data_IF_832866985813
#
_entry.id   IF_832866985813
#
_cell.length_a   1.000
_cell.length_b   1.000
_cell.length_c   1.000
_cell.angle_alpha   90.00
_cell.angle_beta   90.00
_cell.angle_gamma   90.00
#
_symmetry.space_group_name_H-M   'P 1'
#
loop_
_entity.id
_entity.type
_entity.pdbx_description
1 polymer ?
#
# COMPACT_ATOMS: atom_id res chain seq x y z
N UNK A 1 45.61 14.14 -45.09
CA UNK A 1 45.79 13.49 -46.05
C UNK A 1 44.47 12.35 -46.57
N UNK A 2 43.18 12.78 -47.05
CA UNK A 2 41.91 11.74 -47.02
C UNK A 2 42.41 11.50 -48.21
N UNK A 3 42.73 9.96 -48.10
CA UNK A 3 43.12 9.17 -49.33
C UNK A 3 41.64 8.29 -48.71
N UNK A 4 40.25 8.68 -50.10
CA UNK A 4 39.19 8.01 -50.05
C UNK A 4 39.44 6.73 -50.45
N UNK A 5 38.96 6.13 -48.98
CA UNK A 5 39.02 4.32 -48.69
C UNK A 5 37.91 4.05 -49.81
N UNK A 6 38.30 2.84 -50.49
CA UNK A 6 37.21 2.49 -51.73
C UNK A 6 37.48 1.20 -51.63
N UNK A 7 36.77 0.22 -51.95
CA UNK A 7 36.99 -1.05 -52.31
C UNK A 7 37.08 -1.14 -53.88
N UNK A 8 38.60 -1.23 -54.08
CA UNK A 8 39.27 -1.87 -55.50
C UNK A 8 38.88 -3.60 -55.97
N UNK A 9 38.09 -3.42 -57.06
CA UNK A 9 38.25 -5.03 -57.33
C UNK A 9 39.40 -4.96 -57.83
N UNK A 10 40.19 -6.36 -58.23
CA UNK A 10 41.40 -6.54 -58.81
C UNK A 10 40.90 -7.55 -59.66
N UNK A 11 40.17 -8.67 -59.39
CA UNK A 11 39.66 -9.56 -60.30
C UNK A 11 38.24 -10.07 -59.84
N UNK A 12 37.43 -10.21 -60.21
CA UNK A 12 37.16 -9.73 -61.54
C UNK A 12 37.07 -8.09 -61.91
N UNK A 13 37.30 -7.37 -62.82
CA UNK A 13 36.92 -6.23 -63.42
C UNK A 13 35.64 -6.15 -63.81
N UNK A 14 35.11 -5.08 -64.35
CA UNK A 14 33.55 -4.84 -64.32
C UNK A 14 32.92 -5.70 -65.83
N UNK A 15 34.40 -6.39 -66.47
CA UNK A 15 33.47 -7.19 -67.98
C UNK A 15 34.16 -8.44 -67.69
N UNK A 16 35.07 -8.57 -66.72
CA UNK A 16 35.17 -10.35 -66.06
C UNK A 16 34.37 -11.11 -65.07
N UNK A 17 33.08 -10.18 -64.78
CA UNK A 17 32.27 -10.39 -64.37
C UNK A 17 31.33 -11.59 -65.20
N UNK A 18 31.04 -12.71 -64.65
CA UNK A 18 30.22 -13.64 -64.90
C UNK A 18 28.64 -12.67 -65.55
N UNK A 19 28.36 -12.45 -66.66
CA UNK A 19 27.66 -11.89 -67.05
C UNK A 19 26.26 -12.93 -68.02
N UNK A 20 26.56 -14.16 -68.29
CA UNK A 20 25.34 -14.51 -68.98
C UNK A 20 26.46 -16.45 -68.66
N UNK A 21 25.49 -17.36 -67.97
CA UNK A 21 26.18 -18.83 -68.09
C UNK A 21 25.77 -19.30 -69.66
N UNK A 22 26.53 -19.82 -70.51
CA UNK A 22 25.65 -20.33 -71.97
C UNK A 22 26.04 -21.60 -71.50
N UNK A 23 24.89 -22.49 -72.08
CA UNK A 23 24.62 -24.08 -71.46
C UNK A 23 24.01 -24.72 -72.86
N UNK A 24 23.52 -25.87 -72.84
CA UNK A 24 23.45 -26.42 -74.16
C UNK A 24 21.54 -26.66 -73.79
N UNK A 25 20.90 -25.59 -73.95
CA UNK A 25 19.61 -25.51 -73.48
C UNK A 25 18.77 -26.21 -74.47
N UNK A 26 18.98 -25.98 -76.12
CA UNK A 26 18.71 -26.66 -77.02
C UNK A 26 18.92 -27.88 -77.21
N UNK A 27 19.54 -28.44 -76.60
CA UNK A 27 20.12 -29.81 -76.75
C UNK A 27 19.22 -30.75 -75.40
N UNK A 28 19.03 -30.07 -74.39
CA UNK A 28 18.79 -30.39 -72.98
C UNK A 28 17.25 -30.52 -73.04
N UNK A 29 16.85 -29.39 -73.59
CA UNK A 29 15.36 -29.34 -74.18
C UNK A 29 14.89 -30.09 -75.37
N UNK A 30 15.24 -30.10 -76.13
CA UNK A 30 15.38 -31.52 -77.14
C UNK A 30 14.73 -32.73 -76.85
N UNK A 31 15.87 -33.03 -75.47
CA UNK A 31 16.34 -34.59 -74.91
C UNK A 31 14.56 -34.50 -74.24
N UNK A 32 14.62 -33.44 -73.30
CA UNK A 32 13.49 -33.81 -72.14
C UNK A 32 12.25 -33.35 -73.36
N UNK A 33 11.72 -32.83 -74.18
CA UNK A 33 10.82 -32.78 -75.26
C UNK A 33 10.53 -33.84 -75.67
N UNK A 34 11.46 -35.12 -76.03
CA UNK A 34 11.58 -36.27 -76.78
C UNK A 34 11.27 -37.25 -75.39
N UNK A 35 11.66 -37.07 -74.24
CA UNK A 35 10.92 -38.00 -73.20
C UNK A 35 10.51 -37.62 -72.58
N UNK A 36 9.47 -36.64 -72.85
CA UNK A 36 8.06 -36.10 -72.23
C UNK A 36 6.85 -36.78 -73.25
N UNK A 37 6.79 -36.66 -74.83
CA UNK A 37 6.40 -36.97 -75.57
C UNK A 37 5.50 -38.77 -75.57
N UNK A 38 6.73 -39.19 -74.80
CA UNK A 38 5.95 -40.91 -74.75
C UNK A 38 4.77 -40.61 -73.95
N UNK A 39 4.85 -40.12 -72.98
CA UNK A 39 3.88 -39.59 -71.96
C UNK A 39 2.80 -38.87 -72.43
N UNK A 40 2.63 -37.95 -73.69
CA UNK A 40 1.85 -37.25 -74.06
C UNK A 40 0.63 -37.85 -74.70
N UNK A 41 -0.70 -37.93 -73.71
CA UNK A 41 -1.84 -38.83 -74.21
C UNK A 41 -2.07 -40.27 -73.84
N UNK A 42 -1.25 -40.40 -73.16
CA UNK A 42 -1.01 -41.83 -72.34
C UNK A 42 -2.54 -41.75 -71.46
N UNK A 43 -3.38 -42.78 -71.69
CA UNK A 43 -4.27 -42.71 -70.49
C UNK A 43 -4.17 -44.03 -69.52
N UNK A 44 -3.56 -43.90 -68.61
CA UNK A 44 -3.29 -45.16 -67.35
C UNK A 44 -4.67 -45.91 -67.35
N UNK A 45 -4.58 -47.55 -67.71
CA UNK A 45 -5.92 -48.43 -66.91
C UNK A 45 -5.28 -48.85 -65.52
N UNK A 46 -6.46 -49.48 -65.02
CA UNK A 46 -6.03 -49.97 -64.12
C UNK A 46 -5.00 -51.07 -63.41
N UNK A 47 -5.15 -52.03 -64.60
CA UNK A 47 -3.45 -52.72 -64.63
C UNK A 47 -2.23 -52.42 -65.26
N UNK A 48 -2.10 -50.53 -65.72
CA UNK A 48 -1.25 -50.11 -65.82
C UNK A 48 -0.56 -49.39 -64.54
N UNK A 49 -0.99 -49.35 -63.48
CA UNK A 49 -1.15 -48.36 -62.04
C UNK A 49 0.36 -48.95 -61.34
N UNK A 50 1.46 -50.14 -62.03
CA UNK A 50 2.35 -50.28 -61.57
C UNK A 50 3.34 -49.51 -62.54
N UNK A 51 2.92 -49.59 -63.59
CA UNK A 51 4.13 -48.77 -64.57
C UNK A 51 4.05 -47.07 -64.59
N UNK A 52 2.81 -47.11 -64.46
CA UNK A 52 2.56 -45.65 -63.67
C UNK A 52 3.44 -44.83 -62.39
N UNK A 53 3.58 -45.73 -61.78
CA UNK A 53 4.05 -45.42 -60.31
C UNK A 53 5.75 -44.90 -61.10
N UNK A 54 6.09 -46.26 -62.00
CA UNK A 54 7.59 -46.28 -62.33
C UNK A 54 7.90 -44.95 -63.39
N UNK A 55 6.89 -44.85 -64.26
CA UNK A 55 7.23 -44.22 -64.88
C UNK A 55 7.42 -42.29 -64.27
N UNK A 56 6.50 -42.13 -63.59
CA UNK A 56 6.44 -41.11 -62.58
C UNK A 56 7.74 -40.94 -61.44
N UNK A 57 8.26 -42.07 -61.24
CA UNK A 57 9.70 -42.30 -60.62
C UNK A 57 10.86 -41.76 -61.31
N UNK A 58 10.81 -41.79 -62.82
CA UNK A 58 11.86 -41.89 -63.60
C UNK A 58 11.85 -40.36 -63.51
N UNK A 59 10.09 -39.74 -64.00
CA UNK A 59 10.28 -38.83 -64.63
C UNK A 59 10.76 -37.54 -63.08
N UNK A 60 10.57 -37.89 -61.76
CA UNK A 60 11.07 -37.05 -60.82
C UNK A 60 12.17 -37.39 -61.06
N UNK A 61 13.21 -38.56 -61.17
CA UNK A 61 14.87 -38.58 -61.52
C UNK A 61 15.30 -37.97 -62.06
N UNK A 62 15.04 -37.63 -63.14
CA UNK A 62 15.50 -36.26 -64.01
C UNK A 62 15.31 -35.06 -63.64
N UNK A 63 13.94 -34.82 -63.07
CA UNK A 63 13.62 -33.22 -62.80
C UNK A 63 14.90 -33.18 -61.39
N UNK A 64 15.18 -34.05 -60.62
CA UNK A 64 15.76 -33.81 -59.38
C UNK A 64 17.35 -33.70 -59.70
N UNK A 65 17.58 -34.62 -60.61
CA UNK A 65 19.35 -34.18 -61.65
C UNK A 65 19.64 -32.58 -62.38
N UNK A 66 18.04 -32.61 -62.91
CA UNK A 66 18.35 -30.90 -63.01
C UNK A 66 18.29 -29.85 -61.92
N UNK A 67 17.44 -30.35 -61.58
CA UNK A 67 17.73 -29.36 -59.72
C UNK A 67 18.87 -29.29 -59.22
N UNK A 68 19.44 -30.31 -58.87
CA UNK A 68 20.68 -30.57 -58.19
C UNK A 68 21.85 -29.57 -58.96
N UNK A 69 22.16 -29.91 -60.52
CA UNK A 69 23.22 -29.87 -61.11
C UNK A 69 22.77 -28.03 -61.09
N UNK A 70 21.13 -27.41 -61.09
CA UNK A 70 21.41 -26.20 -60.68
C UNK A 70 21.67 -25.06 -59.60
N UNK A 71 21.39 -26.42 -58.45
CA UNK A 71 22.10 -26.44 -56.63
C UNK A 71 23.65 -26.12 -57.25
N UNK A 72 24.42 -27.05 -57.88
CA UNK A 72 25.49 -26.94 -57.68
C UNK A 72 26.51 -25.63 -59.21
N UNK A 73 25.26 -25.14 -59.81
CA UNK A 73 25.78 -24.41 -60.62
C UNK A 73 25.93 -22.73 -59.77
N UNK A 74 25.01 -23.18 -59.01
CA UNK A 74 24.50 -21.77 -58.12
C UNK A 74 25.83 -21.58 -57.24
N UNK A 75 26.09 -22.62 -56.46
CA UNK A 75 27.33 -22.83 -55.50
C UNK A 75 28.12 -22.42 -56.65
N UNK A 76 28.67 -22.62 -56.99
CA UNK A 76 29.88 -22.65 -57.88
C UNK A 76 30.06 -20.92 -57.82
N UNK A 77 28.89 -20.13 -58.93
CA UNK A 77 28.85 -18.60 -58.92
C UNK A 77 28.88 -18.17 -57.73
N UNK A 78 28.20 -18.94 -56.39
CA UNK A 78 28.28 -18.07 -55.21
C UNK A 78 29.93 -18.16 -54.58
N UNK A 79 30.26 -18.89 -54.76
CA UNK A 79 31.73 -19.33 -53.96
C UNK A 79 32.57 -18.50 -53.84
N UNK A 80 33.13 -17.71 -54.92
CA UNK A 80 33.93 -16.78 -54.76
C UNK A 80 33.54 -15.24 -54.85
N UNK A 81 32.25 -15.10 -54.15
CA UNK A 81 31.20 -13.74 -53.21
C UNK A 81 31.60 -14.38 -52.18
N UNK A 82 31.26 -15.46 -51.60
CA UNK A 82 31.00 -15.48 -50.38
C UNK A 82 32.48 -15.81 -50.19
N UNK A 83 33.83 -16.32 -50.56
CA UNK A 83 35.03 -15.32 -49.74
C UNK A 83 35.00 -14.33 -49.77
N UNK A 84 34.70 -13.07 -50.89
CA UNK A 84 34.70 -11.88 -51.11
C UNK A 84 34.29 -11.34 -49.47
N UNK A 85 33.17 -11.88 -49.49
CA UNK A 85 32.42 -11.39 -48.32
C UNK A 85 32.67 -12.17 -47.20
N UNK A 86 33.12 -12.54 -46.85
CA UNK A 86 33.71 -12.94 -45.41
C UNK A 86 35.12 -12.22 -45.25
N UNK A 87 35.96 -12.09 -46.22
CA UNK A 87 37.42 -11.51 -46.34
C UNK A 87 37.29 -10.13 -46.20
N UNK A 88 35.92 -9.49 -46.32
CA UNK A 88 35.53 -7.95 -46.39
C UNK A 88 34.94 -8.27 -44.67
N UNK A 89 34.19 -8.84 -44.25
CA UNK A 89 33.80 -9.22 -42.98
C UNK A 89 35.03 -8.98 -41.96
N UNK A 90 36.05 -9.93 -42.24
CA UNK A 90 37.25 -9.89 -41.61
C UNK A 90 37.84 -8.66 -41.38
N UNK A 91 38.05 -7.50 -42.51
CA UNK A 91 38.44 -6.26 -42.74
C UNK A 91 37.17 -5.47 -41.72
N UNK A 92 35.87 -5.41 -41.61
CA UNK A 92 34.90 -4.54 -40.73
C UNK A 92 35.15 -4.96 -39.64
N UNK A 93 35.76 -6.25 -39.00
CA UNK A 93 35.68 -6.74 -38.05
C UNK A 93 37.14 -5.31 -36.85
N UNK A 94 37.96 -5.50 -38.13
CA UNK A 94 39.09 -4.55 -37.26
C UNK A 94 38.24 -3.36 -37.12
N UNK A 95 37.84 -2.48 -37.97
CA UNK A 95 37.26 -1.15 -37.22
C UNK A 95 36.32 -1.14 -36.14
N UNK A 96 35.55 -2.46 -35.91
CA UNK A 96 34.20 -2.37 -35.13
C UNK A 96 35.13 -2.83 -33.90
N UNK A 97 36.24 -3.72 -34.06
CA UNK A 97 36.86 -3.50 -32.60
C UNK A 97 37.49 -2.34 -32.08
N UNK A 98 37.95 -1.63 -32.99
CA UNK A 98 38.77 -0.16 -32.71
C UNK A 98 37.60 0.77 -32.17
N UNK A 99 36.29 1.18 -32.96
CA UNK A 99 34.92 1.48 -32.47
C UNK A 99 34.67 1.28 -30.96
N UNK A 100 34.38 -0.04 -30.49
CA UNK A 100 33.65 -0.47 -29.33
C UNK A 100 34.93 0.03 -28.65
N UNK A 101 36.17 -0.32 -28.73
CA UNK A 101 37.40 0.79 -28.27
C UNK A 101 37.46 1.84 -27.32
N UNK A 102 36.99 2.39 -28.37
CA UNK A 102 36.66 4.23 -28.25
C UNK A 102 35.62 4.39 -27.49
N UNK A 103 34.61 3.59 -27.97
CA UNK A 103 33.14 3.96 -27.04
C UNK A 103 33.31 3.55 -26.28
N UNK A 104 33.78 2.28 -25.16
CA UNK A 104 34.32 2.07 -24.10
C UNK A 104 35.69 3.34 -23.03
N UNK A 105 36.20 3.65 -23.86
CA UNK A 105 36.94 4.68 -23.10
C UNK A 105 36.24 5.84 -23.36
N UNK A 106 35.07 6.42 -24.13
CA UNK A 106 34.10 7.51 -23.52
C UNK A 106 33.51 7.70 -23.07
N UNK A 107 32.63 6.05 -23.09
CA UNK A 107 31.61 6.13 -21.31
C UNK A 107 32.73 5.87 -20.58
N UNK A 108 34.12 5.35 -20.64
CA UNK A 108 34.68 5.70 -18.58
C UNK A 108 35.22 6.83 -18.92
N UNK A 109 35.36 7.82 -19.59
CA UNK A 109 35.37 9.29 -19.11
C UNK A 109 34.30 10.24 -18.98
N UNK A 110 33.26 9.48 -19.36
CA UNK A 110 32.16 10.31 -19.26
C UNK A 110 31.36 9.97 -17.53
N UNK A 111 31.60 8.68 -17.39
CA UNK A 111 31.06 8.21 -15.72
C UNK A 111 32.60 8.88 -14.96
N UNK A 112 33.57 8.89 -15.34
CA UNK A 112 34.97 9.55 -14.54
C UNK A 112 34.27 10.85 -14.00
N UNK A 113 34.03 12.00 -15.17
CA UNK A 113 33.80 13.16 -15.18
C UNK A 113 32.22 13.52 -14.14
N UNK A 114 31.28 12.18 -14.64
CA UNK A 114 30.28 12.30 -13.45
C UNK A 114 30.37 12.02 -11.78
N UNK A 115 31.44 10.99 -11.82
CA UNK A 115 31.34 10.51 -10.36
C UNK A 115 32.71 11.86 -10.18
N UNK A 116 33.68 11.95 -10.62
CA UNK A 116 34.88 13.26 -9.90
C UNK A 116 33.30 14.60 -9.56
N UNK A 117 32.61 14.82 -10.80
CA UNK A 117 31.62 16.01 -9.83
C UNK A 117 30.89 16.02 -9.44
N UNK A 118 30.36 14.66 -8.80
CA UNK A 118 29.47 14.14 -7.78
C UNK A 118 30.22 14.06 -6.32
N UNK A 119 31.74 13.89 -6.81
CA UNK A 119 32.54 13.91 -5.24
C UNK A 119 32.90 15.47 -5.32
N UNK A 120 32.97 16.51 -6.13
CA UNK A 120 33.10 17.96 -5.85
C UNK A 120 31.89 18.52 -4.76
N UNK A 121 30.67 17.96 -5.27
CA UNK A 121 28.96 18.39 -4.89
C UNK A 121 28.79 17.72 -3.54
N UNK A 122 29.50 16.49 -3.08
CA UNK A 122 29.92 15.63 -1.67
C UNK A 122 30.65 16.54 -0.94
N UNK A 123 32.06 17.07 -1.21
CA UNK A 123 32.61 18.06 -0.52
C UNK A 123 32.11 19.25 -0.48
N UNK A 124 31.03 19.93 -1.06
CA UNK A 124 30.45 20.95 -1.31
C UNK A 124 28.98 20.96 0.14
N UNK A 125 29.08 19.81 0.32
CA UNK A 125 27.95 18.99 0.98
C UNK A 125 28.72 19.12 2.58
N UNK A 126 29.40 18.19 2.30
CA UNK A 126 30.70 18.03 3.93
C UNK A 126 30.84 18.97 4.47
N UNK A 127 31.53 20.39 3.68
CA UNK A 127 32.15 21.60 3.98
C UNK A 127 30.78 22.39 4.53
N UNK A 128 29.20 22.24 4.16
CA UNK A 128 28.29 22.90 4.49
C UNK A 128 27.38 22.39 5.42
N UNK A 129 27.18 20.98 5.78
CA UNK A 129 26.08 20.10 6.32
C UNK A 129 26.46 20.40 8.03
N UNK A 130 27.72 20.18 8.52
CA UNK A 130 28.01 20.19 10.11
C UNK A 130 27.19 18.83 10.53
N UNK A 131 26.97 19.75 11.88
CA UNK A 131 26.22 18.40 12.72
C UNK A 131 24.79 17.68 12.54
N UNK A 132 24.20 18.06 10.89
CA UNK A 132 22.84 17.50 10.38
C UNK A 132 23.12 16.00 9.83
N UNK A 133 24.29 16.11 9.64
CA UNK A 133 24.68 14.82 8.35
C UNK A 133 23.75 13.44 9.07
N UNK A 134 23.81 13.21 10.13
CA UNK A 134 22.75 11.37 10.61
C UNK A 134 21.79 12.23 10.13
N UNK A 135 20.65 13.78 10.17
CA UNK A 135 19.51 13.86 9.56
C UNK A 135 19.18 14.36 8.54
N UNK A 136 20.52 14.49 7.84
CA UNK A 136 20.19 15.03 6.34
C UNK A 136 21.49 14.17 5.22
N UNK A 137 21.26 13.14 5.30
CA UNK A 137 22.90 12.42 4.15
C UNK A 137 22.24 13.60 2.96
N UNK A 138 23.60 12.95 1.99
CA UNK A 138 23.77 13.52 0.70
C UNK A 138 22.77 12.91 -0.44
N UNK A 139 22.16 12.04 0.05
CA UNK A 139 21.07 11.34 -0.60
C UNK A 139 20.18 12.15 -0.79
N UNK A 140 20.05 12.90 0.41
CA UNK A 140 18.73 13.36 0.00
C UNK A 140 18.42 14.82 -0.61
N UNK A 141 19.84 15.98 -0.71
CA UNK A 141 19.55 17.15 -0.95
C UNK A 141 20.27 16.99 -2.76
N UNK A 142 21.07 15.45 -2.86
CA UNK A 142 21.74 15.24 -4.39
C UNK A 142 19.74 15.15 -5.10
N UNK A 143 20.21 15.40 -6.50
CA UNK A 143 19.47 14.76 -7.67
C UNK A 143 20.11 14.44 -8.92
N UNK A 144 20.11 13.17 -9.57
CA UNK A 144 20.47 12.47 -10.46
C UNK A 144 20.77 13.75 -11.83
N UNK A 145 19.90 14.61 -11.78
CA UNK A 145 20.22 15.67 -12.73
C UNK A 145 21.58 17.01 -13.06
N UNK A 146 22.06 16.59 -11.81
CA UNK A 146 23.18 17.71 -10.93
C UNK A 146 24.24 17.30 -11.99
N UNK A 147 24.59 15.36 -12.41
CA UNK A 147 25.12 15.28 -13.17
C UNK A 147 24.92 15.23 -14.75
N UNK A 148 24.08 15.65 -15.01
CA UNK A 148 24.14 16.25 -16.02
C UNK A 148 24.59 17.43 -16.69
N UNK A 149 25.50 17.16 -17.83
CA UNK A 149 26.28 17.94 -18.82
C UNK A 149 25.65 19.53 -18.54
N UNK A 150 24.85 19.75 -19.15
CA UNK A 150 24.03 20.84 -19.43
C UNK A 150 23.51 21.50 -17.63
N UNK A 151 23.74 20.91 -16.86
CA UNK A 151 23.95 21.29 -15.75
C UNK A 151 24.66 21.45 -14.74
N UNK A 152 24.89 23.15 -14.39
CA UNK A 152 25.98 23.87 -13.74
C UNK A 152 26.47 23.30 -12.93
N UNK A 153 27.59 22.79 -12.72
CA UNK A 153 28.11 22.27 -11.13
C UNK A 153 28.09 23.55 -9.62
N UNK A 154 28.66 24.38 -10.29
CA UNK A 154 28.02 26.13 -9.53
C UNK A 154 26.35 26.22 -9.14
N UNK A 155 25.80 25.97 -10.20
CA UNK A 155 24.05 25.52 -9.26
C UNK A 155 23.55 24.58 -8.80
N UNK A 156 24.57 23.36 -9.17
CA UNK A 156 24.18 22.30 -8.30
C UNK A 156 24.57 22.24 -6.39
N UNK A 157 25.82 23.19 -6.80
CA UNK A 157 26.36 23.13 -5.53
C UNK A 157 25.44 24.38 -4.72
N UNK A 158 25.10 25.19 -5.45
CA UNK A 158 23.82 26.32 -4.46
C UNK A 158 22.60 25.79 -4.42
N UNK A 159 22.21 24.39 -4.70
CA UNK A 159 20.70 24.19 -4.33
C UNK A 159 21.13 23.10 -3.44
N UNK A 160 22.14 22.86 -3.40
CA UNK A 160 22.67 21.35 -2.18
C UNK A 160 22.88 23.16 -0.74
N UNK A 161 23.74 23.78 -0.85
CA UNK A 161 23.40 24.70 0.17
C UNK A 161 21.64 24.87 0.61
N UNK A 162 21.67 25.66 -0.02
CA UNK A 162 20.36 25.87 0.32
C UNK A 162 19.06 24.98 0.71
N UNK A 163 19.30 24.00 0.60
CA UNK A 163 18.28 22.66 0.97
C UNK A 163 18.95 22.71 2.66
N UNK A 164 20.31 22.33 2.62
CA UNK A 164 20.80 22.07 3.48
C UNK A 164 20.44 23.51 4.86
N UNK A 165 20.46 24.86 4.27
CA UNK A 165 20.40 25.98 4.93
C UNK A 165 18.97 26.13 5.65
N UNK A 166 17.62 25.76 4.44
CA UNK A 166 16.26 25.76 4.84
C UNK A 166 15.90 24.64 5.57
N UNK A 167 16.46 23.60 5.57
CA UNK A 167 16.40 22.23 6.87
C UNK A 167 17.10 22.99 8.36
N UNK A 168 18.48 23.30 8.04
CA UNK A 168 18.69 23.89 9.33
C UNK A 168 17.38 25.03 10.44
N UNK A 169 17.37 26.59 9.27
CA UNK A 169 15.99 27.39 9.62
C UNK A 169 15.04 26.72 9.95
N UNK A 170 14.59 25.35 9.25
CA UNK A 170 13.25 24.74 9.68
C UNK A 170 13.34 24.08 11.25
N UNK A 171 14.35 23.50 11.96
CA UNK A 171 14.64 22.66 12.37
C UNK A 171 14.99 23.61 13.87
N UNK A 172 15.67 24.56 13.35
CA UNK A 172 15.92 25.49 14.83
C UNK A 172 14.24 26.23 14.53
N UNK A 173 13.44 26.39 13.82
CA UNK A 173 12.10 26.74 13.92
C UNK A 173 10.98 26.12 14.75
N UNK A 174 11.54 24.75 14.99
CA UNK A 174 10.66 23.70 15.47
C UNK A 174 11.36 23.32 16.90
N UNK A 175 12.82 23.89 17.03
CA UNK A 175 13.07 24.05 18.40
C UNK A 175 13.03 25.00 19.42
N UNK A 176 12.13 26.00 18.79
CA UNK A 176 12.19 27.47 19.34
C UNK A 176 10.46 27.32 19.36
N UNK A 177 9.82 26.36 18.99
CA UNK A 177 8.02 25.92 19.37
C UNK A 177 8.30 26.00 21.08
N UNK A 178 7.24 26.88 21.48
CA UNK A 178 6.78 26.83 22.98
C UNK A 178 5.45 25.59 22.72
N UNK A 179 6.30 24.52 22.90
CA UNK A 179 5.25 23.39 22.85
C UNK A 179 5.95 22.01 23.44
N UNK A 180 5.02 21.57 24.52
CA UNK A 180 5.06 20.18 24.73
C UNK A 180 5.23 18.93 23.60
N UNK A 181 5.23 19.34 22.25
CA UNK A 181 4.73 18.33 21.63
C UNK A 181 5.78 18.87 20.10
N UNK A 182 7.20 19.34 20.65
CA UNK A 182 7.80 19.58 19.42
C UNK A 182 8.73 18.57 18.93
N UNK A 183 8.92 17.60 19.98
CA UNK A 183 9.99 16.75 19.47
C UNK A 183 9.02 15.63 18.76
N UNK A 184 7.70 15.26 18.66
CA UNK A 184 7.06 14.68 17.74
C UNK A 184 7.08 15.64 16.11
N UNK A 185 6.79 17.15 16.45
CA UNK A 185 7.13 17.75 15.06
C UNK A 185 8.15 17.22 14.50
N UNK A 186 9.34 17.70 15.64
CA UNK A 186 10.66 17.24 14.54
C UNK A 186 11.10 15.81 14.46
N UNK A 187 10.30 14.75 14.55
CA UNK A 187 10.33 13.30 13.96
C UNK A 187 9.69 13.58 12.62
N UNK A 188 8.40 14.11 12.72
CA UNK A 188 8.00 14.08 11.33
C UNK A 188 8.78 15.16 10.65
N UNK A 189 9.61 16.62 11.17
CA UNK A 189 10.05 17.04 9.73
C UNK A 189 11.15 16.58 9.67
N UNK A 190 11.93 15.71 10.65
CA UNK A 190 13.55 14.76 10.22
C UNK A 190 12.90 13.63 9.06
N UNK A 191 12.03 12.92 9.16
CA UNK A 191 11.15 11.96 7.79
C UNK A 191 11.04 12.67 6.76
N UNK A 192 10.02 13.50 7.00
CA UNK A 192 9.10 14.08 5.45
C UNK A 192 10.50 15.29 4.65
N UNK A 193 11.24 16.04 5.72
CA UNK A 193 11.59 17.34 5.25
C UNK A 193 10.86 18.47 4.59
N UNK A 194 9.63 18.48 5.09
CA UNK A 194 7.74 19.04 5.36
C UNK A 194 7.63 20.29 6.40
N UNK A 195 7.63 21.25 6.12
CA UNK A 195 7.81 22.01 7.58
C UNK A 195 6.23 22.25 8.08
N UNK A 196 5.00 22.14 7.17
CA UNK A 196 3.59 22.08 7.20
C UNK A 196 2.80 20.75 7.80
N UNK A 197 3.87 19.69 7.39
CA UNK A 197 3.36 18.43 8.34
C UNK A 197 3.96 18.21 9.35
N UNK A 198 5.25 18.82 10.02
CA UNK A 198 5.49 19.00 11.20
C UNK A 198 4.63 19.68 12.26
N UNK A 199 4.33 21.10 11.53
CA UNK A 199 3.10 22.00 12.41
C UNK A 199 1.73 21.19 12.44
N UNK A 200 1.13 20.76 11.50
CA UNK A 200 0.10 19.74 11.24
C UNK A 200 -0.09 19.09 12.57
N UNK A 201 1.20 17.80 12.87
CA UNK A 201 1.18 17.17 13.70
C UNK A 201 1.56 17.50 15.40
N UNK A 202 1.96 19.33 15.32
CA UNK A 202 1.97 19.41 16.54
C UNK A 202 0.98 20.13 16.68
N UNK A 203 0.30 20.64 15.83
CA UNK A 203 -1.20 21.38 16.06
C UNK A 203 -2.11 20.18 16.52
N UNK A 204 -2.31 18.85 16.04
CA UNK A 204 -3.05 18.18 15.53
C UNK A 204 -2.99 17.25 17.56
N UNK A 205 -1.74 17.35 17.75
CA UNK A 205 -1.59 16.66 19.43
C UNK A 205 -2.13 18.02 20.58
N UNK A 206 -2.06 18.74 20.42
CA UNK A 206 -2.37 20.27 21.21
C UNK A 206 -3.61 20.36 21.02
N UNK A 207 -4.63 19.96 19.90
CA UNK A 207 -5.19 19.96 19.93
C UNK A 207 -6.37 18.91 20.47
N UNK A 208 -5.98 17.60 20.80
CA UNK A 208 -6.09 16.21 21.26
C UNK A 208 -5.99 16.11 22.51
N UNK A 209 -4.73 17.34 23.52
CA UNK A 209 -4.62 17.47 24.96
C UNK A 209 -5.83 18.26 25.33
N UNK A 210 -6.01 19.55 24.17
CA UNK A 210 -7.06 20.41 24.84
C UNK A 210 -8.67 19.58 24.99
N UNK A 211 -9.03 18.95 23.87
CA UNK A 211 -9.85 18.17 24.05
C UNK A 211 -10.20 17.21 24.86
N UNK A 212 -9.10 16.14 25.19
CA UNK A 212 -9.27 15.76 26.58
C UNK A 212 -9.08 16.26 27.64
N UNK A 213 -8.77 17.23 27.99
CA UNK A 213 -9.19 18.08 29.51
C UNK A 213 -10.30 18.60 29.56
N UNK A 214 -10.74 19.44 28.53
CA UNK A 214 -12.45 19.80 28.29
C UNK A 214 -13.06 18.31 28.56
N UNK A 215 -13.41 17.24 28.14
CA UNK A 215 -13.85 16.31 28.47
C UNK A 215 -13.00 15.42 29.95
N UNK A 216 -12.55 15.58 30.21
CA UNK A 216 -12.15 15.60 31.71
C UNK A 216 -13.07 16.51 32.70
N UNK A 217 -13.02 17.75 32.51
CA UNK A 217 -13.60 18.58 32.92
C UNK A 217 -14.58 18.77 33.04
N UNK A 218 -15.97 18.47 31.35
CA UNK A 218 -17.09 17.90 31.77
C UNK A 218 -17.42 16.80 32.34
N UNK A 219 -16.83 15.67 32.69
CA UNK A 219 -16.97 14.79 33.14
C UNK A 219 -17.24 15.08 34.80
N UNK A 220 -16.26 15.72 34.93
CA UNK A 220 -15.87 15.95 36.93
C UNK A 220 -16.87 16.97 37.37
N UNK A 221 -17.36 18.06 36.44
CA UNK A 221 -18.77 18.80 36.96
C UNK A 221 -20.55 17.96 36.69
N UNK A 222 -19.92 17.13 35.55
CA UNK A 222 -21.44 16.28 35.32
C UNK A 222 -21.49 15.46 36.82
N UNK A 223 -20.19 14.68 37.04
CA UNK A 223 -20.16 13.86 38.83
C UNK A 223 -20.03 14.80 39.65
N UNK A 224 -20.15 15.85 39.79
CA UNK A 224 -19.84 17.35 40.74
C UNK A 224 -21.49 17.32 40.92
N UNK A 225 -22.12 17.85 39.74
CA UNK A 225 -23.59 17.97 39.54
C UNK A 225 -24.29 16.63 40.18
N UNK A 226 -24.23 15.61 39.73
CA UNK A 226 -24.67 14.26 40.14
C UNK A 226 -24.58 14.32 41.65
N UNK A 227 -23.40 14.45 42.31
CA UNK A 227 -23.33 14.28 44.02
C UNK A 227 -24.18 15.25 44.11
N UNK A 228 -23.94 16.64 43.82
CA UNK A 228 -25.02 17.57 44.83
C UNK A 228 -26.46 17.19 44.38
N UNK A 229 -27.16 16.99 43.18
CA UNK A 229 -28.31 16.05 43.24
C UNK A 229 -28.86 15.00 44.17
N UNK A 230 -27.90 14.22 44.75
CA UNK A 230 -28.06 13.29 45.72
C UNK A 230 -27.96 13.67 46.65
N UNK A 231 -27.20 14.53 47.30
CA UNK A 231 -27.05 15.24 48.52
C UNK A 231 -28.22 16.24 48.47
N UNK A 232 -28.86 16.76 47.55
CA UNK A 232 -30.27 17.63 47.62
C UNK A 232 -31.19 16.51 48.00
N UNK A 233 -31.47 15.41 46.95
CA UNK A 233 -32.12 14.45 46.98
C UNK A 233 -32.23 13.90 48.75
N UNK A 234 -31.16 13.29 49.13
CA UNK A 234 -31.15 13.11 50.60
C UNK A 234 -31.79 13.81 51.88
N UNK A 235 -31.19 15.18 51.66
CA UNK A 235 -31.59 15.97 52.33
C UNK A 235 -32.83 16.19 52.52
N UNK A 236 -34.07 16.34 51.28
CA UNK A 236 -35.33 16.57 51.41
C UNK A 236 -36.05 15.24 51.75
N UNK A 237 -35.58 14.14 51.57
CA UNK A 237 -35.93 12.87 52.08
C UNK A 237 -35.88 12.67 53.33
N UNK A 238 -34.86 13.26 54.11
CA UNK A 238 -34.26 13.70 55.54
C UNK A 238 -35.74 15.07 56.13
N UNK A 239 -35.66 15.75 55.48
CA UNK A 239 -36.49 16.93 55.67
C UNK A 239 -38.34 16.17 55.67
N UNK A 240 -38.60 15.64 54.69
CA UNK A 240 -39.59 14.70 54.45
C UNK A 240 -40.11 13.90 55.81
N UNK A 241 -39.12 12.93 56.07
CA UNK A 241 -39.11 11.69 57.28
C UNK A 241 -39.25 12.76 58.83
N UNK A 242 -38.80 14.30 58.83
CA UNK A 242 -39.16 15.22 60.17
C UNK A 242 -40.32 15.49 60.03
N UNK A 243 -40.48 15.70 58.95
CA UNK A 243 -42.40 16.23 59.29
C UNK A 243 -43.05 15.28 59.00
N UNK A 244 -43.19 14.05 58.37
CA UNK A 244 -43.86 12.65 58.87
C UNK A 244 -43.69 12.29 60.25
N UNK A 245 -42.53 12.61 60.95
CA UNK A 245 -42.62 12.13 62.28
C UNK A 245 -43.20 13.26 63.11
N UNK A 246 -43.19 14.71 63.17
CA UNK A 246 -43.75 15.80 63.58
C UNK A 246 -45.29 15.84 63.56
N UNK A 247 -45.45 15.36 62.53
CA UNK A 247 -47.11 14.93 62.29
C UNK A 247 -47.95 13.71 63.22
N UNK A 248 -46.87 12.91 62.60
CA UNK A 248 -47.50 11.37 63.75
C UNK A 248 -47.14 11.91 65.00
N UNK A 249 -45.92 12.76 65.42
CA UNK A 249 -46.26 13.14 66.97
C UNK A 249 -47.27 13.74 67.37
N UNK A 250 -47.61 14.98 66.51
CA UNK A 250 -48.84 15.62 66.60
C UNK A 250 -50.52 14.93 67.16
N UNK A 251 -50.22 13.45 65.66
CA UNK A 251 -51.57 13.18 65.57
C UNK A 251 -51.69 12.04 67.01
N UNK A 252 -50.50 11.67 67.50
CA UNK A 252 -50.32 11.27 69.04
C UNK A 252 -50.61 12.05 70.25
N UNK A 253 -49.98 13.26 69.93
CA UNK A 253 -50.69 13.88 71.43
C UNK A 253 -51.98 14.47 71.31
N UNK A 254 -52.92 14.72 69.72
CA UNK A 254 -54.01 15.05 69.78
C UNK A 254 -55.19 13.82 70.30
N UNK A 255 -54.37 12.46 69.84
CA UNK A 255 -55.45 11.88 70.57
C UNK A 255 -55.22 11.45 71.92
N UNK A 256 -53.86 11.49 72.28
CA UNK A 256 -53.64 11.44 73.95
C UNK A 256 -54.13 12.66 74.57
N UNK A 257 -54.35 13.71 74.11
CA UNK A 257 -55.88 14.75 74.52
C UNK A 257 -56.85 14.46 74.60
N UNK A 258 -57.61 13.59 73.33
CA UNK A 258 -58.82 13.08 72.99
C UNK A 258 -59.52 12.23 73.95
N UNK A 259 -58.06 11.25 74.24
CA UNK A 259 -58.02 10.12 75.35
C UNK A 259 -58.27 10.81 76.84
N UNK A 260 -57.91 11.88 77.10
CA UNK A 260 -57.79 12.99 78.78
C UNK A 260 -59.21 13.38 78.67
N UNK A 261 -59.52 13.95 77.79
CA UNK A 261 -60.92 14.90 77.48
C UNK A 261 -61.82 13.60 77.89
N UNK A 262 -61.75 12.43 77.35
CA UNK A 262 -63.15 11.47 77.11
C UNK A 262 -62.88 10.77 78.52
N UNK A 263 -61.42 10.95 79.50
CA UNK A 263 -61.51 10.45 81.03
C UNK A 263 -62.18 11.51 81.61
N UNK A 264 -61.76 13.08 81.49
CA UNK A 264 -62.30 13.74 82.44
C UNK A 264 -63.66 13.94 81.85
N UNK A 265 -64.40 13.92 80.38
CA UNK A 265 -65.98 13.85 80.95
C UNK A 265 -66.24 12.74 81.37
N UNK A 266 -65.89 11.38 81.59
CA UNK A 266 -66.01 10.15 81.79
C UNK A 266 -65.93 10.35 83.56
N UNK A 267 -64.86 11.13 84.41
CA UNK A 267 -64.94 12.13 85.12
C UNK A 267 -65.62 13.07 85.93
N UNK A 268 -66.78 13.85 85.12
CA UNK A 268 -67.32 14.71 85.03
C UNK A 268 -69.12 14.04 84.76
N UNK A 269 -69.51 12.58 84.43
CA UNK A 269 -70.31 11.89 83.87
C UNK A 269 -70.51 10.97 85.17
N UNK A 270 -69.90 10.97 86.13
CA UNK A 270 -70.29 10.07 87.24
C UNK A 270 -70.88 10.53 88.76
N UNK A 271 -72.01 11.00 87.88
CA UNK A 271 -73.48 11.25 89.33
C UNK A 271 -74.32 11.17 88.49
N UNK A 272 -75.36 9.98 88.43
CA UNK A 272 -76.08 9.35 87.87
C UNK A 272 -75.75 8.81 85.85
N UNK A 273 -75.94 7.60 85.67
CA UNK A 273 -76.68 6.17 86.33
C UNK A 273 -77.68 5.97 84.99
N UNK A 274 -76.64 4.69 84.50
CA UNK A 274 -77.58 3.57 83.88
C UNK A 274 -78.30 4.05 82.09
N UNK A 275 -77.00 2.83 81.68
CA UNK A 275 -78.02 2.06 80.70
C UNK A 275 -77.54 2.38 79.01
N UNK A 276 -77.13 1.37 78.62
CA UNK A 276 -77.48 1.24 77.05
C UNK A 276 -78.59 1.00 76.50
N UNK A 277 -78.73 1.02 74.82
CA UNK A 277 -78.38 0.01 73.85
C UNK A 277 -77.74 0.12 72.76
N UNK A 278 -77.22 -0.81 72.12
CA UNK A 278 -76.36 -1.21 71.16
C UNK A 278 -77.61 -1.50 70.11
N UNK A 279 -77.29 -1.01 68.20
CA UNK A 279 -76.94 -1.91 67.49
C UNK A 279 -75.41 -1.29 66.22
N UNK A 280 -74.81 -2.02 66.22
CA UNK A 280 -74.55 -2.76 64.83
C UNK A 280 -74.23 -1.65 63.64
N UNK A 281 -72.98 -1.02 63.72
CA UNK A 281 -72.18 -1.53 62.29
C UNK A 281 -72.78 -0.63 61.06
N UNK A 282 -71.62 -0.04 60.12
CA UNK A 282 -71.29 -0.22 58.96
C UNK A 282 -69.96 0.54 59.05
N UNK A 283 -69.18 0.17 58.04
CA UNK A 283 -67.74 0.71 58.14
C UNK A 283 -66.78 0.93 59.36
N UNK A 284 -65.28 0.54 58.84
CA UNK A 284 -64.70 0.43 57.99
C UNK A 284 -63.33 -0.83 58.20
N UNK A 285 -62.79 -1.07 57.17
CA UNK A 285 -61.93 -2.08 57.03
C UNK A 285 -60.22 -1.48 57.66
N UNK A 286 -59.83 -2.41 58.64
CA UNK A 286 -58.64 -2.54 59.26
C UNK A 286 -57.81 -3.60 58.51
N UNK A 287 -57.21 -4.15 57.84
CA UNK A 287 -55.57 -3.96 58.99
C UNK A 287 -55.14 -5.17 58.39
N UNK A 288 -53.96 -5.59 57.68
CA UNK A 288 -52.89 -6.09 57.81
C UNK A 288 -51.55 -6.59 57.25
N UNK A 289 -50.53 -5.26 57.40
CA UNK A 289 -49.47 -6.13 57.37
C UNK A 289 -48.91 -7.51 57.65
N UNK A 290 -47.65 -7.68 57.04
CA UNK A 290 -46.31 -7.57 56.40
C UNK A 290 -45.25 -9.16 55.35
N UNK A 291 -44.07 -8.37 55.32
CA UNK A 291 -43.78 -9.67 54.84
C UNK A 291 -43.42 -10.05 53.46
N UNK A 292 -42.36 -10.21 52.27
CA UNK A 292 -40.63 -10.72 52.80
C UNK A 292 -40.13 -10.51 51.85
N UNK A 293 -39.05 -10.64 52.06
CA UNK A 293 -37.43 -10.58 51.33
C UNK A 293 -38.01 -12.16 50.27
N UNK A 294 -37.62 -11.90 49.09
CA UNK A 294 -35.99 -12.57 48.62
C UNK A 294 -35.17 -12.06 47.52
N UNK A 295 -33.82 -12.01 48.22
CA UNK A 295 -32.69 -13.44 47.51
C UNK A 295 -32.10 -12.98 46.72
N UNK A 296 -30.85 -12.32 46.42
CA UNK A 296 -29.56 -12.26 45.49
C UNK A 296 -29.43 -13.46 44.60
N UNK A 297 -29.07 -13.51 43.36
CA UNK A 297 -28.49 -14.28 42.48
C UNK A 297 -27.22 -13.37 41.93
N UNK A 298 -25.95 -13.92 42.73
CA UNK A 298 -25.02 -13.68 42.17
C UNK A 298 -24.83 -13.96 40.92
N UNK A 299 -24.56 -13.16 40.20
CA UNK A 299 -24.07 -13.48 38.46
C UNK A 299 -22.79 -12.82 38.59
N UNK A 300 -21.99 -13.85 38.28
CA UNK A 300 -20.44 -13.55 37.64
C UNK A 300 -20.05 -12.59 36.75
N UNK A 301 -19.12 -11.99 36.38
CA UNK A 301 -19.34 -10.96 35.48
C UNK A 301 -19.00 -11.46 34.48
N UNK A 302 -19.58 -11.34 33.27
CA UNK A 302 -19.62 -11.31 31.61
C UNK A 302 -18.76 -10.35 31.32
N UNK A 303 -17.37 -10.82 31.19
CA UNK A 303 -16.21 -10.29 29.89
C UNK A 303 -17.20 -9.57 28.56
N UNK A 304 -16.73 -8.57 28.28
CA UNK A 304 -17.27 -7.20 28.17
C UNK A 304 -16.38 -7.57 26.33
N UNK A 305 -17.31 -8.40 25.27
CA UNK A 305 -16.23 -8.61 24.24
C UNK A 305 -16.61 -7.33 23.14
N UNK A 306 -15.37 -6.62 22.45
CA UNK A 306 -15.24 -5.74 21.96
C UNK A 306 -15.53 -6.30 20.26
N UNK A 307 -15.93 -5.57 19.33
CA UNK A 307 -15.91 -5.90 17.68
C UNK A 307 -15.08 -4.74 17.38
N UNK A 308 -14.14 -4.89 16.56
CA UNK A 308 -13.39 -3.84 15.87
C UNK A 308 -12.83 -4.07 14.65
N UNK A 309 -13.48 -3.46 13.43
CA UNK A 309 -13.19 -3.47 11.74
C UNK A 309 -11.42 -3.00 11.36
N UNK A 310 -10.20 -3.88 11.28
CA UNK A 310 -9.02 -3.15 10.64
C UNK A 310 -8.49 -4.57 9.69
N UNK A 311 -7.74 -3.83 8.34
CA UNK A 311 -6.99 -4.48 7.80
C UNK A 311 -5.26 -4.15 7.97
N UNK A 312 -4.65 -5.64 7.70
CA UNK A 312 -3.40 -5.54 8.25
C UNK A 312 -2.87 -5.81 6.91
N UNK A 313 -1.60 -5.26 6.15
CA UNK A 313 -0.93 -4.69 5.30
C UNK A 313 0.47 -5.46 5.48
N UNK A 314 0.89 -6.81 4.95
CA UNK A 314 2.12 -7.38 5.08
C UNK A 314 2.29 -8.08 4.31
N UNK A 315 3.47 -8.91 4.45
CA UNK A 315 4.39 -10.43 3.63
C UNK A 315 2.89 -11.51 3.92
N UNK A 316 3.36 -11.94 3.00
CA UNK A 316 2.21 -14.23 3.17
C UNK A 316 2.59 -14.28 4.43
N UNK A 317 3.92 -14.04 5.00
CA UNK A 317 4.23 -14.79 6.32
C UNK A 317 3.95 -14.02 7.45
N UNK A 318 4.21 -12.90 7.52
CA UNK A 318 3.51 -12.24 8.09
C UNK A 318 2.04 -12.07 8.47
N UNK A 319 1.23 -12.17 7.83
CA UNK A 319 -0.23 -12.59 7.21
C UNK A 319 -0.56 -13.78 8.12
N UNK A 320 0.42 -14.73 8.09
CA UNK A 320 -0.08 -16.29 8.54
C UNK A 320 -0.19 -16.09 9.89
N UNK A 321 1.57 -15.56 10.39
CA UNK A 321 1.49 -15.86 11.84
C UNK A 321 0.75 -14.87 12.37
N UNK A 322 0.09 -14.12 12.12
CA UNK A 322 -0.78 -12.87 12.75
C UNK A 322 -1.99 -13.58 12.94
N UNK A 323 -2.57 -14.44 11.71
CA UNK A 323 -3.46 -15.24 11.89
C UNK A 323 -3.47 -16.83 13.12
N UNK A 324 -2.66 -17.34 12.91
CA UNK A 324 -2.29 -18.01 14.12
C UNK A 324 -2.30 -17.47 15.86
N UNK A 325 -1.65 -16.52 15.76
CA UNK A 325 -1.54 -15.50 16.81
C UNK A 325 -3.66 -15.14 17.08
N UNK A 326 -3.88 -15.20 15.99
CA UNK A 326 -5.57 -15.12 16.35
C UNK A 326 -6.20 -15.63 16.72
N UNK A 327 -5.88 -16.96 16.01
CA UNK A 327 -6.47 -18.07 16.64
C UNK A 327 -6.17 -18.53 18.65
N UNK A 328 -4.99 -18.76 18.58
CA UNK A 328 -4.02 -19.28 19.90
C UNK A 328 -4.74 -17.91 21.17
N UNK A 329 -5.20 -16.70 20.63
CA UNK A 329 -5.73 -16.31 21.72
C UNK A 329 -7.58 -16.06 21.96
N UNK A 330 -8.14 -17.05 20.88
CA UNK A 330 -9.51 -17.19 20.70
C UNK A 330 -10.34 -15.71 20.57
N UNK A 331 -9.35 -15.18 19.57
CA UNK A 331 -9.50 -13.55 19.18
C UNK A 331 -10.69 -13.98 17.61
N UNK A 332 -11.71 -13.78 17.54
CA UNK A 332 -12.70 -14.13 15.85
C UNK A 332 -12.39 -12.99 14.78
N UNK A 333 -11.60 -13.79 13.97
CA UNK A 333 -11.47 -12.60 13.23
C UNK A 333 -12.54 -13.16 11.70
N UNK A 334 -12.00 -12.38 10.71
CA UNK A 334 -13.16 -12.85 9.68
C UNK A 334 -12.91 -11.91 8.36
N UNK A 335 -13.75 -11.49 6.95
CA UNK A 335 -13.44 -10.58 5.78
C UNK A 335 -13.87 -9.27 6.69
N UNK A 336 -13.23 -8.36 6.52
CA UNK A 336 -14.07 -6.81 6.48
C UNK A 336 -15.06 -7.07 5.32
N UNK A 337 -16.47 -6.37 5.71
CA UNK A 337 -17.23 -6.24 5.04
C UNK A 337 -17.10 -5.05 4.17
N UNK A 338 -17.37 -5.55 2.90
CA UNK A 338 -17.22 -4.28 1.66
C UNK A 338 -18.09 -2.93 2.18
#
# INVERSE_FOLDING_TARGET
>A
MDEKMEIRLVNPTEDGFLQKIDWNKAELEANVRSIVEAYQGLVYTEDMVSDAKNDRAALRKLLNEIEDRRKLVKKKCMEPYEVFENDLKDVTVLIKEQISIIDGQVKEYENGVKEEKKARLQDVYAETIGELAEVLPFERVFETQYLNVSFKESKAATEIQEKIQRVKSDLAAIDALDSKYKLNAKDVYVRTLDMSQAMAENARLIKFEEQMEADRKRKAEEEERRRAEAEARAKEAEERRRQEAEKNAAERAEREKALAEQQAQEERASESGYNAPVPDKTADVQSEEPAEKPAEKEALPEEKKYKATFYAIGTLQQLKDLQEYMKEHNIQFGKAGK
#
